data_IF_271947852885
#
_entry.id   IF_271947852885
#
_cell.length_a   1.000
_cell.length_b   1.000
_cell.length_c   1.000
_cell.angle_alpha   90.00
_cell.angle_beta   90.00
_cell.angle_gamma   90.00
#
_symmetry.space_group_name_H-M   'P 1'
#
loop_
_entity.id
_entity.type
_entity.pdbx_description
1 polymer ?
#
# COMPACT_ATOMS: atom_id res chain seq x y z
N UNK A 1 0.72 5.88 11.51
CA UNK A 1 0.76 6.64 12.38
C UNK A 1 -0.32 5.87 13.89
N UNK A 2 -1.48 6.70 13.12
CA UNK A 2 -2.63 6.14 13.73
C UNK A 2 -3.03 4.54 13.23
N UNK A 3 -2.77 4.01 11.83
CA UNK A 3 -3.57 3.29 11.57
C UNK A 3 -1.77 1.66 11.32
N UNK A 4 -1.28 2.99 11.17
CA UNK A 4 -0.17 1.86 11.12
C UNK A 4 1.09 2.33 12.20
N UNK A 5 1.16 0.72 12.78
CA UNK A 5 2.20 1.20 14.19
C UNK A 5 3.96 0.81 13.45
N UNK A 6 4.11 1.61 12.93
CA UNK A 6 5.56 1.60 12.16
C UNK A 6 5.64 3.39 11.88
N UNK A 7 6.74 3.67 12.04
CA UNK A 7 7.21 5.60 12.06
C UNK A 7 8.48 5.77 11.08
N UNK A 8 8.83 4.51 10.48
CA UNK A 8 9.64 4.20 9.31
C UNK A 8 9.28 5.13 7.79
N UNK A 9 10.25 6.21 7.43
CA UNK A 9 9.90 6.87 6.28
C UNK A 9 11.17 6.03 5.34
N UNK A 10 10.98 5.67 4.46
CA UNK A 10 12.19 5.41 3.54
C UNK A 10 11.67 6.22 2.25
N UNK A 11 12.34 6.12 1.24
CA UNK A 11 12.13 6.46 -0.38
C UNK A 11 13.00 5.29 -0.88
N UNK A 12 12.02 4.58 -2.16
CA UNK A 12 12.39 3.91 -3.10
C UNK A 12 11.71 4.52 -4.66
N UNK A 13 12.52 3.88 -5.62
CA UNK A 13 12.93 4.42 -6.99
C UNK A 13 11.61 3.40 -7.62
N UNK A 14 10.68 3.71 -7.21
CA UNK A 14 9.39 2.28 -7.68
C UNK A 14 8.33 3.52 -9.07
N UNK A 15 8.12 2.81 -10.14
CA UNK A 15 7.52 4.00 -11.06
C UNK A 15 5.62 3.16 -10.69
N UNK A 16 4.86 4.17 -10.25
CA UNK A 16 3.41 4.03 -9.89
C UNK A 16 2.59 5.15 -10.99
N UNK A 17 1.07 4.63 -11.24
CA UNK A 17 0.79 6.22 -11.38
C UNK A 17 0.38 6.95 -10.47
N UNK A 18 1.11 6.63 -9.03
CA UNK A 18 0.22 7.72 -7.79
C UNK A 18 0.91 8.98 -8.11
N UNK A 19 2.71 8.91 -9.10
CA UNK A 19 3.07 10.33 -9.13
C UNK A 19 2.05 11.45 -10.25
N UNK A 20 1.50 10.70 -10.95
CA UNK A 20 0.52 11.47 -11.95
C UNK A 20 -0.49 12.12 -11.11
N UNK A 21 -1.14 11.16 -10.19
CA UNK A 21 -2.40 11.93 -9.24
C UNK A 21 -1.71 13.05 -8.28
N UNK A 22 -0.74 12.78 -8.00
CA UNK A 22 -0.38 13.90 -6.77
C UNK A 22 0.07 15.01 -7.69
N UNK A 23 0.70 15.14 -8.91
CA UNK A 23 1.02 16.32 -10.00
C UNK A 23 -0.44 17.03 -9.93
N UNK A 24 -1.54 16.34 -9.96
CA UNK A 24 -3.66 17.16 -10.27
C UNK A 24 -3.51 17.68 -8.73
N UNK A 25 -2.69 17.59 -8.16
CA UNK A 25 -2.93 18.34 -6.12
C UNK A 25 -4.16 17.66 -5.95
N UNK A 26 -3.84 15.56 -5.94
CA UNK A 26 -4.43 14.51 -5.53
C UNK A 26 -3.99 14.25 -4.35
N UNK A 27 -4.46 14.32 -2.96
CA UNK A 27 -3.42 13.35 -1.93
C UNK A 27 -3.84 11.70 -1.99
N UNK A 28 -2.48 11.32 -2.67
CA UNK A 28 -2.42 10.37 -3.00
C UNK A 28 -1.69 9.28 -2.18
N UNK A 29 -1.82 7.87 -1.92
CA UNK A 29 -1.57 6.64 -1.44
C UNK A 29 -1.61 5.28 -2.39
N UNK A 30 -0.12 5.40 -2.46
CA UNK A 30 -0.24 3.57 -3.09
C UNK A 30 0.20 2.12 -1.94
N UNK A 31 -0.74 1.70 -1.87
CA UNK A 31 -0.35 0.48 -0.97
C UNK A 31 -0.94 -0.90 -1.59
N UNK A 32 -0.30 -1.87 -0.75
CA UNK A 32 -0.72 -3.36 -1.11
C UNK A 32 -0.22 -4.02 -0.41
N UNK A 33 -0.48 -5.53 -0.26
CA UNK A 33 -0.46 -6.51 0.32
C UNK A 33 1.14 -7.11 -0.65
N UNK A 34 1.83 -7.80 -0.16
CA UNK A 34 2.45 -8.76 -0.91
C UNK A 34 4.30 -8.08 -0.36
N UNK A 35 5.10 -8.52 -1.10
CA UNK A 35 6.86 -8.87 -0.90
C UNK A 35 7.14 -8.20 -2.23
N UNK A 36 8.29 -6.98 -2.45
CA UNK A 36 8.48 -6.14 -3.48
C UNK A 36 9.60 -6.91 -3.62
N UNK A 37 10.33 -8.01 -3.01
CA UNK A 37 11.58 -8.86 -3.74
C UNK A 37 10.89 -9.88 -4.26
N UNK A 38 9.52 -10.08 -4.07
CA UNK A 38 9.09 -10.96 -5.30
C UNK A 38 8.26 -11.01 -6.54
N UNK A 39 8.06 -9.52 -6.67
CA UNK A 39 7.61 -8.85 -7.70
C UNK A 39 8.64 -9.01 -8.87
N UNK A 40 7.49 -8.98 -10.27
CA UNK A 40 8.34 -9.12 -11.58
C UNK A 40 9.04 -10.65 -11.75
N UNK A 41 9.07 -11.77 -10.60
CA UNK A 41 9.42 -12.41 -10.55
C UNK A 41 8.44 -13.88 -11.85
N UNK A 42 9.17 -14.71 -12.47
CA UNK A 42 8.88 -15.95 -13.04
C UNK A 42 7.33 -16.83 -12.12
N UNK A 43 7.66 -16.60 -11.10
CA UNK A 43 6.77 -17.29 -9.81
C UNK A 43 6.14 -16.28 -9.19
N UNK A 44 6.15 -15.13 -9.82
CA UNK A 44 5.35 -13.83 -8.56
C UNK A 44 4.30 -14.77 -7.93
N UNK A 45 3.93 -14.70 -6.64
CA UNK A 45 2.96 -15.19 -5.59
C UNK A 45 2.96 -14.23 -4.72
N UNK A 46 1.86 -14.18 -3.98
CA UNK A 46 0.98 -13.38 -2.77
C UNK A 46 0.77 -14.30 -1.92
N UNK A 47 0.67 -14.85 -0.64
CA UNK A 47 0.01 -15.71 0.29
C UNK A 47 -1.28 -15.34 0.65
N UNK A 48 -2.10 -15.89 0.65
CA UNK A 48 -3.47 -15.74 0.82
C UNK A 48 -3.87 -14.58 2.04
N UNK A 49 -3.25 -15.03 3.08
CA UNK A 49 -3.45 -14.61 4.94
C UNK A 49 -2.59 -12.66 4.19
N UNK A 50 -1.73 -12.49 3.61
CA UNK A 50 -1.46 -11.05 3.49
C UNK A 50 -2.33 -10.46 2.72
N UNK A 51 -3.56 -10.90 1.52
CA UNK A 51 -4.59 -10.36 1.19
C UNK A 51 -5.65 -10.22 2.33
N UNK A 52 -5.95 -11.40 3.12
CA UNK A 52 -6.47 -10.97 4.33
C UNK A 52 -6.61 -10.23 4.97
N UNK A 53 -5.77 -9.86 5.58
CA UNK A 53 -4.84 -8.77 6.49
C UNK A 53 -4.69 -7.63 5.69
N UNK A 54 -4.69 -7.68 4.48
CA UNK A 54 -4.49 -6.32 4.29
C UNK A 54 -6.09 -6.01 3.63
N UNK A 55 -7.18 -6.86 3.33
CA UNK A 55 -8.44 -6.11 3.43
C UNK A 55 -8.81 -6.35 5.13
N UNK A 56 -9.05 -6.41 5.82
CA UNK A 56 -8.98 -6.00 7.39
C UNK A 56 -8.17 -3.95 7.56
N UNK A 57 -6.89 -3.70 6.99
CA UNK A 57 -6.81 -2.27 6.83
C UNK A 57 -7.35 -1.91 6.18
N UNK A 58 -7.47 -2.09 4.78
CA UNK A 58 -8.90 -1.43 4.30
C UNK A 58 -9.83 -0.87 4.67
N UNK A 59 -10.31 -2.15 5.16
CA UNK A 59 -11.63 -1.56 5.78
C UNK A 59 -11.63 -0.97 7.30
N UNK A 60 -10.40 -1.00 8.12
CA UNK A 60 -10.09 0.01 8.92
C UNK A 60 -9.54 1.27 8.45
N UNK A 61 -8.89 1.61 7.44
CA UNK A 61 -8.54 2.95 6.59
C UNK A 61 -9.67 3.36 6.24
N UNK A 62 -10.66 3.17 5.51
CA UNK A 62 -12.28 3.77 5.23
C UNK A 62 -13.22 4.06 6.22
N UNK A 63 -13.04 2.95 7.16
CA UNK A 63 -13.87 3.79 8.77
C UNK A 63 -12.77 5.05 9.40
N UNK A 64 -11.81 4.85 9.46
CA UNK A 64 -11.01 6.47 10.01
C UNK A 64 -11.16 7.39 9.06
N UNK A 65 -11.05 7.04 7.86
CA UNK A 65 -11.39 8.48 6.55
C UNK A 65 -12.75 8.98 6.62
N UNK A 66 -13.96 8.07 6.63
CA UNK A 66 -15.47 8.33 7.22
C UNK A 66 -15.51 8.92 8.32
N UNK A 67 -15.13 9.33 9.40
CA UNK A 67 -15.01 9.86 10.62
C UNK A 67 -14.83 11.35 10.58
#
# INVERSE_FOLDING_TARGET
KKILNDDRIESVSYGTDGGFFSKVGWPTLVCGPGNIKQAHQPNEYINIEDIENYMKFVIKLANELNA
#
